data_IF_170514248977
#
_entry.id   IF_170514248977
#
_cell.length_a   1.000
_cell.length_b   1.000
_cell.length_c   1.000
_cell.angle_alpha   90.00
_cell.angle_beta   90.00
_cell.angle_gamma   90.00
#
_symmetry.space_group_name_H-M   'P 1'
#
loop_
_entity.id
_entity.type
_entity.pdbx_description
1 polymer ?
#
# COMPACT_ATOMS: atom_id res chain seq x y z
N UNK A 1 6.22 -12.84 -47.34
CA UNK A 1 5.79 -13.18 -45.72
C UNK A 1 6.28 -12.47 -44.89
N UNK A 2 5.84 -11.86 -43.84
CA UNK A 2 6.24 -10.80 -42.55
C UNK A 2 5.56 -10.97 -41.43
N UNK A 3 5.78 -11.87 -40.47
CA UNK A 3 5.27 -12.61 -39.28
C UNK A 3 4.44 -11.27 -38.53
N UNK A 4 3.34 -11.94 -37.60
CA UNK A 4 1.96 -11.50 -37.65
C UNK A 4 2.94 -10.72 -35.81
N UNK A 5 2.15 -9.64 -35.41
CA UNK A 5 1.99 -9.68 -34.04
C UNK A 5 0.51 -9.31 -33.65
N UNK A 6 0.00 -10.18 -32.83
CA UNK A 6 -1.56 -9.92 -32.58
C UNK A 6 -1.28 -8.99 -31.30
N UNK A 7 -1.60 -7.79 -31.33
CA UNK A 7 -1.76 -6.73 -30.37
C UNK A 7 -2.86 -6.98 -29.74
N UNK A 8 -3.60 -7.92 -28.42
CA UNK A 8 -4.32 -8.20 -27.77
C UNK A 8 -3.90 -6.83 -26.68
N UNK A 9 -4.31 -5.73 -26.45
CA UNK A 9 -3.71 -4.51 -25.83
C UNK A 9 -5.01 -4.68 -24.64
N UNK A 10 -5.09 -6.06 -23.93
CA UNK A 10 -5.55 -5.67 -22.70
C UNK A 10 -5.22 -4.91 -21.61
N UNK A 11 -5.87 -3.66 -22.02
CA UNK A 11 -6.15 -2.78 -21.19
C UNK A 11 -5.77 -2.20 -19.68
N UNK A 12 -4.83 -3.27 -19.21
CA UNK A 12 -4.17 -3.50 -17.80
C UNK A 12 -3.69 -1.88 -18.03
N UNK A 13 -4.49 -0.87 -16.93
CA UNK A 13 -4.44 0.03 -16.25
C UNK A 13 -2.92 0.08 -15.22
N UNK A 14 -1.65 -0.04 -16.18
CA UNK A 14 -0.39 0.18 -15.63
C UNK A 14 -0.22 1.14 -14.65
N UNK A 15 -1.17 0.87 -13.11
CA UNK A 15 -0.38 1.89 -11.91
C UNK A 15 0.66 1.73 -11.84
N UNK A 16 1.52 2.98 -11.61
CA UNK A 16 2.95 2.77 -12.03
C UNK A 16 2.79 1.75 -10.14
N UNK A 17 4.46 1.23 -10.63
CA UNK A 17 4.28 -0.60 -9.85
C UNK A 17 4.59 0.00 -8.40
N UNK A 18 3.52 0.42 -7.73
CA UNK A 18 3.76 0.68 -6.25
C UNK A 18 4.01 -0.55 -5.97
N UNK A 19 4.81 -0.51 -4.92
CA UNK A 19 5.33 -1.48 -3.66
C UNK A 19 5.34 -1.03 -2.98
N UNK A 20 5.37 -2.07 -1.53
CA UNK A 20 5.12 -1.49 -0.42
C UNK A 20 6.51 -1.76 0.12
N UNK A 21 6.68 -0.50 0.82
CA UNK A 21 7.95 -0.15 1.46
C UNK A 21 7.95 -1.05 1.77
N UNK A 22 7.19 -1.18 3.12
CA UNK A 22 7.61 -2.29 3.77
C UNK A 22 7.80 -4.17 3.71
N UNK A 23 7.22 -4.33 2.47
CA UNK A 23 7.03 -5.72 2.13
C UNK A 23 7.35 -6.54 0.71
N UNK A 24 7.40 -5.06 -0.32
CA UNK A 24 7.71 -4.98 -1.62
C UNK A 24 6.60 -5.87 -2.08
N UNK A 25 5.55 -5.77 -1.56
CA UNK A 25 4.37 -6.27 -2.28
C UNK A 25 3.71 -5.45 -3.56
N UNK A 26 3.56 -5.99 -4.47
CA UNK A 26 3.09 -5.36 -5.47
C UNK A 26 1.61 -5.57 -5.81
N UNK A 27 0.93 -6.51 -5.45
CA UNK A 27 -0.55 -6.66 -5.33
C UNK A 27 -0.89 -6.67 -3.74
N UNK A 28 -1.91 -5.43 -4.40
CA UNK A 28 -2.94 -5.35 -2.26
C UNK A 28 -4.44 -4.81 -3.28
N UNK A 29 -4.98 -5.02 -2.18
CA UNK A 29 -6.25 -4.02 -2.37
C UNK A 29 -6.29 -2.64 -2.36
N UNK A 30 -5.45 -2.47 -1.33
CA UNK A 30 -5.34 -0.36 -1.33
C UNK A 30 -4.17 -0.55 -0.79
N UNK A 31 -3.65 0.64 -1.31
CA UNK A 31 -2.68 1.37 -1.14
C UNK A 31 -2.71 2.68 -0.02
N UNK A 32 -1.83 2.55 0.95
CA UNK A 32 -1.74 3.61 2.15
C UNK A 32 -0.48 4.50 2.15
N UNK A 33 -0.62 5.27 2.53
CA UNK A 33 0.75 6.67 2.91
C UNK A 33 1.31 6.15 3.93
N UNK A 34 2.51 6.02 3.70
CA UNK A 34 3.66 5.62 5.17
C UNK A 34 3.88 7.23 5.47
N UNK A 35 4.38 7.36 6.94
CA UNK A 35 4.89 8.28 7.27
C UNK A 35 6.09 8.90 6.63
N UNK A 36 7.27 8.06 6.09
CA UNK A 36 7.86 9.08 4.75
C UNK A 36 6.93 9.55 3.92
N UNK A 37 7.98 10.41 3.04
CA UNK A 37 6.97 11.38 1.98
C UNK A 37 7.31 10.19 0.87
N UNK A 38 6.32 10.34 -0.02
CA UNK A 38 6.30 9.48 -1.56
C UNK A 38 6.49 7.87 -1.40
N UNK A 39 6.09 7.25 0.17
CA UNK A 39 6.34 5.68 0.45
C UNK A 39 4.95 5.57 0.50
N UNK A 40 4.64 4.53 0.17
CA UNK A 40 3.26 3.72 0.16
C UNK A 40 3.42 2.17 1.16
N UNK A 41 2.14 2.06 1.37
CA UNK A 41 1.87 0.73 2.45
C UNK A 41 0.92 -0.33 1.63
N UNK A 42 1.29 -1.33 1.65
CA UNK A 42 -0.17 -2.05 1.43
C UNK A 42 -0.83 -2.38 2.78
N UNK A 43 -2.25 -2.54 2.48
CA UNK A 43 -3.11 -2.79 3.54
C UNK A 43 -2.55 -2.92 4.83
N UNK A 44 -1.58 -4.97 4.47
CA UNK A 44 -1.44 -5.34 5.43
C UNK A 44 -0.44 -4.93 6.54
N UNK A 45 0.36 -4.40 5.80
CA UNK A 45 1.61 -3.61 6.76
C UNK A 45 0.68 -2.06 7.08
N UNK A 46 -0.22 -1.64 6.95
CA UNK A 46 -1.10 -0.15 7.53
C UNK A 46 -1.48 -0.68 8.62
N UNK A 47 -2.17 -1.93 8.54
CA UNK A 47 -3.10 -2.95 9.65
C UNK A 47 -2.03 -3.30 10.99
N UNK A 48 -0.92 -3.46 10.53
CA UNK A 48 0.13 -4.26 11.37
C UNK A 48 0.83 -2.59 11.86
N UNK A 49 1.08 -2.03 11.59
CA UNK A 49 1.50 -0.67 12.27
C UNK A 49 0.29 0.14 12.80
N UNK A 50 -0.35 -0.22 12.64
CA UNK A 50 -2.04 0.56 13.67
C UNK A 50 -1.94 -0.14 14.68
N UNK A 51 -1.96 -1.40 14.90
CA UNK A 51 -1.92 -2.44 15.87
C UNK A 51 -0.93 -2.06 16.64
N UNK A 52 0.43 -2.04 16.16
CA UNK A 52 1.36 -1.73 16.99
C UNK A 52 1.45 -0.36 17.28
N UNK A 53 0.65 0.93 16.67
CA UNK A 53 0.71 2.12 17.92
C UNK A 53 -0.44 2.14 18.65
N UNK A 54 -1.49 1.38 18.78
CA UNK A 54 -2.87 1.18 19.34
C UNK A 54 -1.78 0.86 21.00
N UNK A 55 -1.16 -0.13 20.95
CA UNK A 55 -0.26 -0.32 22.19
C UNK A 55 -0.18 1.13 23.10
N UNK A 56 0.33 1.88 22.38
CA UNK A 56 0.67 3.64 23.28
C UNK A 56 -0.50 4.05 22.78
N UNK A 57 -1.95 4.37 22.31
CA UNK A 57 -2.78 4.91 22.42
C UNK A 57 -4.12 4.40 23.67
N UNK A 58 -3.77 3.89 24.48
CA UNK A 58 -4.46 3.93 25.79
C UNK A 58 -4.10 4.64 26.96
N UNK A 59 -2.96 5.44 26.42
CA UNK A 59 -2.44 6.79 27.27
C UNK A 59 -3.25 8.05 27.07
N UNK A 60 -3.68 8.12 26.24
CA UNK A 60 -4.03 9.37 25.53
C UNK A 60 -5.38 10.03 25.96
N UNK A 61 -6.29 9.10 26.74
CA UNK A 61 -8.05 10.24 26.41
C UNK A 61 -8.21 9.56 27.94
N UNK A 62 -7.35 9.69 28.93
CA UNK A 62 -7.50 10.15 29.99
C UNK A 62 -7.57 11.97 30.54
N UNK A 63 -8.86 12.39 30.76
CA UNK A 63 -8.88 13.63 31.56
C UNK A 63 -8.64 14.77 30.74
N UNK A 64 -9.58 15.03 30.62
CA UNK A 64 -10.01 17.39 31.25
C UNK A 64 -11.78 16.89 31.49
N UNK A 65 -11.99 17.16 32.60
CA UNK A 65 -13.03 17.19 33.43
C UNK A 65 -12.74 18.07 34.34
#
# INVERSE_FOLDING_TARGET
MRPEVNFYQTKMRITPDRKCYTCEATKTSNWYRHSIPAQYICKSCYDKQQKMTKVNKKASRKGID
#
